data_IF_899077125014
#
_entry.id   IF_899077125014
#
_cell.length_a   1.000
_cell.length_b   1.000
_cell.length_c   1.000
_cell.angle_alpha   90.00
_cell.angle_beta   90.00
_cell.angle_gamma   90.00
#
_symmetry.space_group_name_H-M   'P 1'
#
loop_
_entity.id
_entity.type
_entity.pdbx_description
1 polymer ?
#
# COMPACT_ATOMS: atom_id res chain seq x y z
N UNK A 1 6.32 -10.47 12.54
CA UNK A 1 6.08 -9.95 10.60
C UNK A 1 7.52 -9.19 10.98
N UNK A 2 7.91 -9.02 9.32
CA UNK A 2 8.72 -7.98 9.24
C UNK A 2 8.21 -6.59 9.44
N UNK A 3 9.10 -5.61 9.37
CA UNK A 3 8.21 -4.24 9.28
C UNK A 3 7.47 -4.07 8.11
N UNK A 4 6.25 -3.48 8.64
CA UNK A 4 5.48 -2.56 7.06
C UNK A 4 5.43 -1.72 6.31
N UNK A 5 5.71 -1.52 5.51
CA UNK A 5 6.01 -0.23 4.74
C UNK A 5 4.74 0.76 4.31
N UNK A 6 4.25 1.73 4.36
CA UNK A 6 2.94 2.30 4.22
C UNK A 6 3.30 3.82 3.31
N UNK A 7 2.94 3.78 2.07
CA UNK A 7 2.99 4.37 0.89
C UNK A 7 1.53 5.01 0.50
N UNK A 8 1.58 6.36 0.46
CA UNK A 8 0.49 6.64 0.30
C UNK A 8 0.52 8.11 -1.02
N UNK A 9 -0.37 7.71 -2.09
CA UNK A 9 0.02 8.61 -3.20
C UNK A 9 -1.18 9.43 -3.51
N UNK A 10 -1.49 10.54 -2.89
CA UNK A 10 -2.21 11.20 -2.93
C UNK A 10 -2.42 12.24 -4.48
N UNK A 11 -3.67 12.79 -4.49
CA UNK A 11 -3.70 13.65 -5.63
C UNK A 11 -4.09 14.86 -5.11
N UNK A 12 -3.21 15.54 -4.30
CA UNK A 12 -3.60 17.15 -4.06
C UNK A 12 -4.78 17.31 -2.69
N UNK A 13 -5.34 16.18 -2.10
CA UNK A 13 -6.48 16.27 -1.25
C UNK A 13 -6.37 17.57 -0.05
N UNK A 14 -7.94 18.04 -0.64
CA UNK A 14 -7.73 19.58 -0.08
C UNK A 14 -8.41 19.55 1.86
N UNK A 15 -8.35 18.40 2.50
CA UNK A 15 -8.65 18.23 3.62
C UNK A 15 -7.07 17.54 4.05
N UNK A 16 -6.98 17.13 5.50
CA UNK A 16 -5.76 17.05 6.50
C UNK A 16 -5.18 15.38 5.63
N UNK A 17 -6.16 14.44 4.69
CA UNK A 17 -5.49 13.28 4.73
C UNK A 17 -4.14 12.75 4.42
N UNK A 18 -3.19 13.96 3.95
CA UNK A 18 -1.93 14.02 3.65
C UNK A 18 -1.16 14.16 5.26
N UNK A 19 -1.56 14.70 5.68
CA UNK A 19 -1.33 15.34 7.21
C UNK A 19 -1.29 14.46 8.32
N UNK A 20 -2.58 13.57 7.90
CA UNK A 20 -2.70 12.42 8.72
C UNK A 20 -1.86 11.20 8.53
N UNK A 21 -1.69 10.49 7.05
CA UNK A 21 -1.03 9.60 6.78
C UNK A 21 0.33 9.64 7.09
N UNK A 22 1.10 11.17 7.23
CA UNK A 22 2.54 11.20 8.17
C UNK A 22 2.35 11.24 9.13
N UNK A 23 1.42 11.32 9.88
CA UNK A 23 1.48 11.15 11.34
C UNK A 23 1.31 9.58 11.69
N UNK A 24 0.80 8.46 10.74
CA UNK A 24 0.99 7.44 10.86
C UNK A 24 2.17 6.45 10.75
N UNK A 25 3.13 7.65 9.98
CA UNK A 25 4.19 7.61 9.53
C UNK A 25 4.32 6.94 7.77
N UNK A 26 3.31 6.89 7.21
CA UNK A 26 3.20 7.02 5.61
C UNK A 26 4.50 7.50 5.24
N UNK A 27 5.11 6.92 4.05
CA UNK A 27 5.70 8.24 2.79
C UNK A 27 4.87 8.48 2.21
N UNK A 28 4.72 10.07 1.90
CA UNK A 28 3.41 10.29 1.24
C UNK A 28 4.28 11.24 0.02
N UNK A 29 3.59 11.05 -1.10
CA UNK A 29 3.64 11.22 -2.62
C UNK A 29 2.78 12.22 -2.88
N UNK A 30 2.45 12.65 -4.14
CA UNK A 30 1.87 13.60 -4.89
C UNK A 30 1.88 13.56 -6.33
N UNK A 31 1.05 12.59 -6.89
CA UNK A 31 0.87 11.79 -8.21
C UNK A 31 -0.61 12.05 -8.34
N UNK A 32 -0.93 12.03 -10.17
CA UNK A 32 -2.39 11.74 -10.07
C UNK A 32 -2.29 12.53 -11.66
N UNK A 33 -3.73 12.69 -12.50
CA UNK A 33 -4.91 12.11 -11.19
C UNK A 33 -5.71 10.02 -11.17
N UNK A 34 -5.06 10.15 -12.03
CA UNK A 34 -5.54 8.90 -12.49
C UNK A 34 -4.89 7.36 -11.14
N UNK A 35 -6.09 6.84 -11.08
CA UNK A 35 -5.01 5.93 -9.69
C UNK A 35 -4.70 4.24 -10.61
N UNK A 36 -4.53 4.25 -11.46
CA UNK A 36 -3.67 2.74 -11.32
C UNK A 36 -2.18 3.73 -11.87
N UNK A 37 -1.88 5.34 -12.22
CA UNK A 37 -0.63 5.42 -12.26
C UNK A 37 -0.82 5.80 -11.18
N UNK A 38 -1.37 6.26 -10.39
CA UNK A 38 -0.68 6.70 -8.97
C UNK A 38 -0.84 4.98 -7.95
N UNK A 39 -1.58 4.10 -8.16
CA UNK A 39 -0.45 3.05 -7.79
C UNK A 39 0.67 2.56 -8.41
N UNK A 40 1.10 2.58 -9.62
CA UNK A 40 2.45 2.26 -10.34
C UNK A 40 3.22 3.03 -9.64
N UNK A 41 3.22 4.78 -9.40
CA UNK A 41 4.12 5.40 -8.77
C UNK A 41 4.61 5.20 -7.58
N UNK A 42 3.37 4.18 -6.62
CA UNK A 42 3.58 4.22 -5.53
C UNK A 42 4.78 2.84 -5.41
N UNK A 43 4.39 2.22 -6.44
CA UNK A 43 5.21 0.77 -6.33
C UNK A 43 6.46 0.96 -6.67
N UNK A 44 7.00 2.31 -7.62
CA UNK A 44 8.23 2.70 -8.01
C UNK A 44 9.06 3.07 -6.91
N UNK A 45 8.60 3.43 -6.12
CA UNK A 45 9.03 3.69 -4.52
C UNK A 45 9.33 2.79 -3.46
N UNK A 46 8.71 1.78 -3.83
CA UNK A 46 8.23 0.61 -3.14
C UNK A 46 9.94 -0.21 -3.07
N UNK A 47 9.89 -0.95 -1.36
CA UNK A 47 11.05 -1.69 -1.38
C UNK A 47 10.64 -3.08 -1.02
N UNK A 48 9.16 -3.28 -0.50
CA UNK A 48 8.49 -4.44 0.10
C UNK A 48 9.01 -5.60 -0.87
N UNK A 49 8.94 -6.69 -0.31
CA UNK A 49 9.01 -8.13 -1.21
C UNK A 49 7.50 -8.21 -1.97
N UNK A 50 6.21 -7.96 -1.28
CA UNK A 50 5.06 -8.12 -1.75
C UNK A 50 4.56 -6.28 -1.54
N UNK A 51 3.79 -5.91 -2.81
CA UNK A 51 2.84 -5.05 -2.78
C UNK A 51 1.51 -5.48 -2.65
N UNK A 52 0.67 -5.05 -1.58
CA UNK A 52 -0.72 -4.57 -1.17
C UNK A 52 -0.93 -3.48 -2.04
N UNK A 53 -2.42 -3.14 -2.85
CA UNK A 53 -2.97 -2.07 -3.05
C UNK A 53 -4.32 -2.15 -2.28
N UNK A 54 -4.24 -0.75 -1.57
CA UNK A 54 -5.20 -0.88 -0.70
C UNK A 54 -5.92 0.86 -1.04
N UNK A 55 -7.22 0.64 -1.03
CA UNK A 55 -7.85 2.12 -1.37
C UNK A 55 -7.93 2.45 0.29
N UNK A 56 -7.74 3.97 0.39
CA UNK A 56 -7.80 4.82 1.63
C UNK A 56 -9.29 4.41 2.59
N UNK A 57 -10.66 3.82 1.61
CA UNK A 57 -11.59 3.61 2.63
C UNK A 57 -11.94 2.25 2.98
N UNK A 58 -10.55 1.74 2.73
CA UNK A 58 -10.76 0.29 2.77
C UNK A 58 -10.00 -0.28 4.49
N UNK A 59 -10.52 -0.83 5.35
CA UNK A 59 -10.01 -2.51 6.01
C UNK A 59 -9.77 -3.17 6.00
N UNK A 60 -8.34 -3.52 6.84
CA UNK A 60 -7.78 -4.97 6.49
C UNK A 60 -8.97 -5.76 7.85
N UNK A 61 -9.02 -7.20 7.50
CA UNK A 61 -9.38 -7.95 8.73
C UNK A 61 -8.26 -8.33 9.43
N UNK A 62 -8.18 -8.43 10.83
CA UNK A 62 -7.02 -9.02 11.51
C UNK A 62 -6.63 -10.33 11.31
N UNK A 63 -4.81 -10.11 10.37
CA UNK A 63 -4.77 -11.72 9.97
C UNK A 63 -4.03 -11.45 8.57
N UNK A 64 -5.65 -10.89 7.94
CA UNK A 64 -5.07 -11.11 6.64
C UNK A 64 -4.26 -11.02 5.67
N UNK A 65 -3.27 -9.83 6.03
CA UNK A 65 -1.48 -9.73 5.19
C UNK A 65 -0.99 -10.75 5.81
N UNK A 66 -0.51 -11.67 6.75
CA UNK A 66 -0.26 -13.11 7.46
C UNK A 66 -0.36 -14.17 6.16
N UNK A 67 -1.82 -14.04 6.24
CA UNK A 67 -2.56 -15.25 5.17
C UNK A 67 -2.22 -15.11 3.93
N UNK A 68 -2.63 -13.89 3.35
CA UNK A 68 -2.08 -13.88 2.00
C UNK A 68 -0.24 -14.21 1.77
N UNK A 69 0.82 -13.53 2.59
CA UNK A 69 1.73 -13.60 2.35
C UNK A 69 2.00 -15.32 2.54
N UNK A 70 1.65 -15.59 3.74
CA UNK A 70 2.01 -17.54 3.98
C UNK A 70 1.16 -18.22 2.67
N UNK A 71 0.25 -17.58 1.92
CA UNK A 71 -0.16 -18.72 0.37
C UNK A 71 0.85 -17.84 -0.12
N UNK A 72 1.51 -16.72 -0.65
CA UNK A 72 2.37 -16.36 -1.85
C UNK A 72 3.58 -17.31 -1.12
N UNK A 73 4.23 -17.25 -0.16
CA UNK A 73 4.96 -18.33 0.33
C UNK A 73 5.05 -19.97 0.23
N UNK A 74 3.81 -20.18 0.29
CA UNK A 74 3.27 -21.63 0.12
C UNK A 74 3.92 -22.66 -1.09
N UNK A 75 3.21 -21.84 -2.15
CA UNK A 75 3.34 -22.51 -3.62
C UNK A 75 4.12 -21.33 -4.32
N UNK A 76 5.40 -21.58 -5.40
CA UNK A 76 5.84 -20.81 -6.12
C UNK A 76 4.72 -20.07 -6.96
N UNK A 77 3.97 -21.65 -7.95
CA UNK A 77 2.88 -20.73 -8.96
C UNK A 77 2.56 -19.74 -8.36
N UNK A 78 2.05 -19.33 -7.42
CA UNK A 78 0.85 -18.30 -6.64
C UNK A 78 2.03 -16.73 -6.56
N UNK A 79 1.84 -15.82 -7.69
CA UNK A 79 1.94 -14.66 -7.55
C UNK A 79 1.87 -13.22 -6.95
N UNK A 80 0.39 -13.91 -6.66
CA UNK A 80 -0.32 -12.86 -5.78
C UNK A 80 -2.06 -13.67 -5.49
N UNK A 81 -2.68 -13.18 -4.39
CA UNK A 81 -3.90 -13.64 -4.33
C UNK A 81 -4.98 -12.17 -3.90
#
# INVERSE_FOLDING_TARGET
MPPLEMIVVDNNSADQTTEIAKQYGAQVYQFGPERSAQRNYGVEHAKGQYILYLDADMRLSQGVLKDCVNRCEADSEISGI
#
